data_IF_629398866779
#
_entry.id   IF_629398866779
#
_cell.length_a   1.000
_cell.length_b   1.000
_cell.length_c   1.000
_cell.angle_alpha   90.00
_cell.angle_beta   90.00
_cell.angle_gamma   90.00
#
_symmetry.space_group_name_H-M   'P 1'
#
loop_
_entity.id
_entity.type
_entity.pdbx_description
1 polymer ?
#
# COMPACT_ATOMS: atom_id res chain seq x y z
N UNK A 1 -13.29 5.26 19.82
CA UNK A 1 -12.74 4.10 19.23
C UNK A 1 -13.92 3.64 18.30
N UNK A 2 -15.24 3.83 18.34
CA UNK A 2 -16.18 3.43 17.01
C UNK A 2 -15.22 3.82 15.61
N UNK A 3 -14.98 4.76 15.30
CA UNK A 3 -14.32 5.13 14.02
C UNK A 3 -12.97 4.42 13.58
N UNK A 4 -12.30 4.02 14.41
CA UNK A 4 -11.12 3.40 14.51
C UNK A 4 -11.18 2.24 13.69
N UNK A 5 -12.46 1.27 14.83
CA UNK A 5 -12.97 0.06 14.63
C UNK A 5 -13.99 -0.10 13.11
N UNK A 6 -14.51 0.86 12.97
CA UNK A 6 -14.96 0.99 11.20
C UNK A 6 -14.08 0.97 10.35
N UNK A 7 -12.86 1.79 10.75
CA UNK A 7 -11.72 1.96 9.50
C UNK A 7 -10.99 0.57 9.66
N UNK A 8 -10.94 -0.13 10.98
CA UNK A 8 -10.44 -1.40 10.54
C UNK A 8 -11.30 -2.65 9.89
N UNK A 9 -12.44 -2.56 9.85
CA UNK A 9 -13.74 -3.40 9.31
C UNK A 9 -13.50 -3.09 7.61
N UNK A 10 -13.33 -1.59 7.47
CA UNK A 10 -13.39 -1.53 6.21
C UNK A 10 -12.04 -2.04 5.44
N UNK A 11 -11.22 -1.71 6.11
CA UNK A 11 -9.72 -2.54 5.98
C UNK A 11 -9.24 -4.21 5.48
N UNK A 12 -10.20 -4.51 6.52
CA UNK A 12 -10.66 -5.85 5.94
C UNK A 12 -11.29 -6.43 5.05
N UNK A 13 -12.67 -5.57 4.42
CA UNK A 13 -13.38 -5.56 3.00
C UNK A 13 -12.31 -5.57 2.16
N UNK A 14 -11.08 -4.08 2.04
CA UNK A 14 -10.58 -3.87 1.25
C UNK A 14 -9.33 -4.92 1.20
N UNK A 15 -9.01 -5.50 1.85
CA UNK A 15 -7.78 -6.78 2.18
C UNK A 15 -8.19 -7.48 1.32
N UNK A 16 -9.72 -8.37 1.60
CA UNK A 16 -10.62 -9.26 1.49
C UNK A 16 -10.69 -9.12 -0.37
N UNK A 17 -11.09 -8.07 -0.82
CA UNK A 17 -11.13 -7.33 -2.45
C UNK A 17 -9.73 -7.58 -2.88
N UNK A 18 -8.66 -6.86 -2.38
CA UNK A 18 -7.15 -7.55 -3.16
C UNK A 18 -7.31 -8.86 -2.94
N UNK A 19 -7.07 -9.42 -2.46
CA UNK A 19 -6.82 -10.72 -2.17
C UNK A 19 -7.07 -11.26 -3.28
N UNK A 20 -9.12 -11.77 -3.65
CA UNK A 20 -9.67 -11.79 -4.67
C UNK A 20 -8.91 -11.72 -6.09
N UNK A 21 -8.68 -9.53 -6.37
CA UNK A 21 -7.97 -9.88 -7.38
C UNK A 21 -6.84 -10.24 -7.24
N UNK A 22 -6.19 -10.21 -6.41
CA UNK A 22 -4.52 -10.82 -7.01
C UNK A 22 -4.81 -12.02 -7.16
N UNK A 23 -5.35 -13.43 -6.68
CA UNK A 23 -6.00 -14.46 -7.65
C UNK A 23 -6.21 -14.66 -8.30
N UNK A 24 -7.28 -13.30 -9.19
CA UNK A 24 -7.72 -14.00 -10.20
C UNK A 24 -6.55 -13.38 -11.24
N UNK A 25 -6.15 -12.04 -11.06
CA UNK A 25 -4.73 -12.07 -11.71
C UNK A 25 -3.70 -12.71 -11.84
N UNK A 26 -3.17 -14.01 -11.37
CA UNK A 26 -2.53 -14.50 -10.69
C UNK A 26 -3.13 -16.03 -12.09
N UNK A 27 -4.19 -16.14 -11.81
CA UNK A 27 -5.02 -17.28 -12.85
C UNK A 27 -5.43 -16.80 -13.99
N UNK A 28 -5.80 -15.71 -14.30
CA UNK A 28 -5.83 -15.58 -16.09
C UNK A 28 -5.31 -14.40 -16.62
N UNK A 29 -4.01 -13.89 -15.61
CA UNK A 29 -2.67 -13.29 -16.72
C UNK A 29 -2.00 -13.68 -16.48
N UNK A 30 -1.27 -14.00 -14.81
CA UNK A 30 0.02 -14.42 -15.24
C UNK A 30 0.58 -15.72 -15.42
N UNK A 31 -0.63 -17.15 -14.82
CA UNK A 31 -0.58 -18.11 -15.54
C UNK A 31 -0.36 -18.23 -17.15
N UNK A 32 -1.90 -17.82 -17.91
CA UNK A 32 -1.53 -18.24 -18.90
C UNK A 32 -0.54 -17.49 -19.97
N UNK A 33 -0.10 -16.12 -19.33
CA UNK A 33 0.94 -15.83 -20.21
C UNK A 33 2.26 -16.68 -20.21
N UNK A 34 2.69 -17.29 -18.79
CA UNK A 34 3.61 -18.08 -18.93
C UNK A 34 3.65 -19.30 -19.52
N UNK A 35 2.43 -20.05 -19.72
CA UNK A 35 1.81 -20.92 -20.80
C UNK A 35 2.08 -20.97 -21.90
N UNK A 36 1.43 -19.66 -22.58
CA UNK A 36 0.92 -19.49 -23.97
C UNK A 36 1.81 -18.79 -24.78
N UNK A 37 2.56 -18.16 -24.18
CA UNK A 37 3.84 -16.95 -24.79
C UNK A 37 3.73 -16.52 -26.39
N UNK A 38 3.28 -16.37 -26.65
CA UNK A 38 2.89 -16.14 -28.13
C UNK A 38 2.11 -14.90 -28.18
N UNK A 39 1.34 -14.39 -27.28
CA UNK A 39 0.50 -13.24 -27.33
C UNK A 39 1.35 -11.61 -26.68
N UNK A 40 2.48 -11.81 -26.58
CA UNK A 40 2.58 -10.54 -26.00
C UNK A 40 4.30 -9.31 -25.83
N UNK A 41 4.58 -10.42 -27.71
CA UNK A 41 5.72 -9.30 -27.88
C UNK A 41 5.35 -8.18 -28.49
N UNK A 42 4.38 -7.17 -28.18
CA UNK A 42 3.85 -6.10 -28.55
C UNK A 42 4.10 -5.13 -27.21
N UNK A 43 4.41 -5.85 -25.89
CA UNK A 43 4.51 -5.11 -24.85
C UNK A 43 5.92 -4.85 -24.19
N UNK A 44 5.98 -3.81 -23.66
CA UNK A 44 7.84 -3.73 -23.30
C UNK A 44 8.46 -4.95 -22.41
N UNK A 45 7.61 -5.44 -21.60
CA UNK A 45 8.16 -6.21 -20.55
C UNK A 45 7.30 -7.71 -21.02
N UNK A 46 6.75 -7.77 -22.34
CA UNK A 46 6.34 -9.11 -22.88
C UNK A 46 5.62 -9.98 -21.92
N UNK A 47 5.62 -11.24 -21.90
CA UNK A 47 5.07 -12.12 -20.66
C UNK A 47 5.09 -11.76 -19.52
N UNK A 48 6.41 -10.91 -19.10
CA UNK A 48 6.32 -10.49 -17.72
C UNK A 48 5.90 -9.49 -17.15
N UNK A 49 4.44 -9.02 -18.02
CA UNK A 49 3.79 -7.29 -17.85
C UNK A 49 2.91 -7.47 -16.47
N UNK A 50 2.14 -8.98 -16.45
CA UNK A 50 1.57 -9.15 -15.80
C UNK A 50 1.97 -9.76 -14.89
N UNK A 51 3.01 -10.02 -14.68
CA UNK A 51 3.56 -10.74 -13.39
C UNK A 51 4.09 -9.33 -12.32
N UNK A 52 4.44 -8.56 -13.20
CA UNK A 52 5.11 -7.04 -12.68
C UNK A 52 3.81 -6.24 -12.15
N UNK A 53 2.68 -6.50 -12.55
CA UNK A 53 1.91 -6.06 -11.83
C UNK A 53 1.13 -6.30 -10.96
N UNK A 54 1.15 -8.29 -11.16
CA UNK A 54 0.76 -9.34 -9.30
C UNK A 54 1.71 -8.76 -8.49
N UNK A 55 3.01 -8.62 -8.71
CA UNK A 55 3.99 -8.39 -7.89
C UNK A 55 3.99 -6.88 -7.35
N UNK A 56 3.95 -6.10 -7.90
CA UNK A 56 3.16 -4.84 -7.32
C UNK A 56 2.08 -5.18 -6.27
N UNK A 57 0.89 -5.51 -6.39
CA UNK A 57 -0.07 -5.76 -6.01
C UNK A 57 -0.02 -6.16 -4.71
N UNK A 58 1.16 -7.41 -4.47
CA UNK A 58 1.55 -8.05 -3.38
C UNK A 58 2.05 -6.85 -2.17
N UNK A 59 3.05 -6.24 -3.30
CA UNK A 59 3.40 -5.10 -2.16
C UNK A 59 2.56 -4.25 -1.41
N UNK A 60 1.34 -3.67 -2.52
CA UNK A 60 -0.29 -3.01 -2.09
C UNK A 60 -0.46 -3.56 -0.64
N UNK A 61 -0.85 -4.56 -1.17
CA UNK A 61 -1.14 -6.05 0.02
C UNK A 61 -0.63 -5.69 1.31
N UNK A 62 0.60 -5.87 0.96
CA UNK A 62 1.47 -6.07 2.47
C UNK A 62 1.51 -4.87 2.79
N UNK A 63 1.72 -4.01 2.44
CA UNK A 63 1.14 -2.29 3.10
C UNK A 63 0.05 -2.44 3.70
N UNK A 64 -1.27 -2.34 3.31
CA UNK A 64 -2.17 -2.15 3.75
C UNK A 64 -2.51 -3.41 4.84
N UNK A 65 -2.03 -4.69 4.63
CA UNK A 65 -2.16 -5.44 6.08
C UNK A 65 -1.34 -5.23 7.04
N UNK A 66 -0.10 -4.67 6.81
CA UNK A 66 0.48 -3.69 8.14
C UNK A 66 -0.11 -2.71 8.79
N UNK A 67 -0.81 -1.67 7.97
CA UNK A 67 -1.98 -1.03 8.19
C UNK A 67 -2.75 -1.35 8.98
N UNK A 68 -3.94 -2.65 8.59
CA UNK A 68 -4.90 -2.94 9.42
C UNK A 68 -4.07 -3.54 11.25
N UNK A 69 -2.91 -4.35 10.80
CA UNK A 69 -2.49 -5.02 11.85
C UNK A 69 -1.94 -3.83 12.73
N UNK A 70 -1.51 -3.11 12.30
CA UNK A 70 -1.54 -1.46 13.20
C UNK A 70 -2.73 -0.98 13.99
N UNK A 71 -3.89 -0.88 13.39
CA UNK A 71 -5.24 -0.34 13.91
C UNK A 71 -5.60 -1.30 14.90
N UNK A 72 -5.52 -2.54 14.57
CA UNK A 72 -5.88 -4.03 15.58
C UNK A 72 -5.29 -3.80 17.15
N UNK A 73 -4.08 -3.09 16.34
CA UNK A 73 -3.11 -3.09 18.27
C UNK A 73 -3.85 -2.35 18.98
N UNK A 74 -4.08 -1.05 18.29
CA UNK A 74 -4.65 -0.03 18.77
C UNK A 74 -5.99 -0.21 19.36
N UNK A 75 -6.83 -0.63 18.61
CA UNK A 75 -8.20 -1.55 18.98
C UNK A 75 -7.84 -2.20 20.18
N UNK A 76 -6.73 -3.04 20.68
CA UNK A 76 -6.64 -4.20 21.60
C UNK A 76 -6.22 -3.58 22.66
N UNK A 77 -5.16 -2.38 22.95
CA UNK A 77 -4.46 -1.82 23.65
C UNK A 77 -5.54 -0.49 23.96
N UNK A 78 -6.73 0.16 23.29
CA UNK A 78 -7.09 1.14 23.46
C UNK A 78 -6.65 2.95 23.27
N UNK A 79 -5.32 2.74 22.98
CA UNK A 79 -4.38 3.82 22.71
C UNK A 79 -3.49 3.25 21.51
N UNK A 80 -2.62 4.50 20.88
CA UNK A 80 -1.62 4.38 20.25
C UNK A 80 -0.23 4.09 21.29
N UNK A 81 0.31 2.80 20.72
CA UNK A 81 1.78 1.85 21.17
C UNK A 81 2.90 1.62 20.28
N UNK A 82 3.39 1.52 20.74
CA UNK A 82 5.10 0.88 20.17
C UNK A 82 4.66 -0.10 18.92
N UNK A 83 3.73 -1.62 19.47
CA UNK A 83 3.28 -2.22 18.47
C UNK A 83 2.82 -1.62 17.32
N UNK A 84 1.26 -0.68 17.61
CA UNK A 84 0.69 -0.48 16.03
C UNK A 84 2.45 0.99 15.49
N UNK A 85 2.93 1.60 16.17
CA UNK A 85 4.03 2.37 15.69
C UNK A 85 4.55 1.76 14.84
N UNK A 86 5.38 0.36 15.01
CA UNK A 86 6.26 -0.47 14.08
C UNK A 86 5.34 -0.91 13.02
N UNK A 87 3.91 -1.14 12.79
CA UNK A 87 3.39 -2.10 12.28
C UNK A 87 2.63 -0.98 11.37
N UNK A 88 2.35 0.91 11.17
CA UNK A 88 2.00 1.64 10.34
C UNK A 88 2.83 2.40 10.16
N UNK A 89 4.51 2.26 10.25
CA UNK A 89 5.75 2.51 10.07
C UNK A 89 6.12 1.86 8.75
N UNK A 90 5.93 0.65 8.86
CA UNK A 90 6.09 -0.51 8.08
C UNK A 90 5.17 -0.48 6.76
N UNK A 91 3.68 -0.33 6.91
CA UNK A 91 2.69 -0.10 6.25
C UNK A 91 3.18 1.20 5.30
N UNK A 92 3.45 2.23 5.84
CA UNK A 92 3.37 3.66 4.79
C UNK A 92 5.15 3.16 4.25
N UNK A 93 5.97 2.44 5.08
CA UNK A 93 6.84 2.41 3.85
C UNK A 93 6.70 1.38 2.41
N UNK A 94 5.81 0.08 2.80
CA UNK A 94 5.65 -0.43 1.50
C UNK A 94 4.54 0.47 0.52
N UNK A 95 3.60 1.43 1.02
CA UNK A 95 2.50 2.15 0.32
C UNK A 95 3.64 2.94 -0.42
N UNK A 96 4.51 3.56 0.64
CA UNK A 96 5.83 4.33 -0.25
C UNK A 96 6.35 3.80 -1.58
N UNK A 97 6.94 2.35 -1.30
CA UNK A 97 7.56 1.45 -2.21
C UNK A 97 6.57 1.11 -3.01
N UNK A 98 5.47 0.47 -3.11
CA UNK A 98 4.38 0.95 -4.13
C UNK A 98 4.31 1.96 -5.33
N UNK A 99 3.91 3.22 -4.41
CA UNK A 99 4.08 4.20 -4.95
C UNK A 99 5.33 4.35 -6.24
N UNK A 100 6.45 4.16 -5.50
CA UNK A 100 7.83 4.43 -6.38
C UNK A 100 7.26 3.53 -7.75
N UNK A 101 7.72 2.11 -7.23
CA UNK A 101 7.86 1.25 -8.22
C UNK A 101 6.78 1.52 -9.61
N UNK A 102 5.19 2.14 -9.59
CA UNK A 102 4.36 2.62 -9.74
C UNK A 102 4.91 3.41 -11.13
N UNK A 103 5.07 4.70 -10.34
CA UNK A 103 5.77 5.65 -11.46
C UNK A 103 6.84 5.29 -12.27
N UNK A 104 7.71 4.07 -11.71
CA UNK A 104 8.88 3.68 -12.67
C UNK A 104 7.63 2.67 -13.30
N UNK A 105 7.26 2.28 -13.00
CA UNK A 105 7.17 1.00 -14.24
C UNK A 105 6.01 2.08 -15.15
N UNK A 106 4.96 3.02 -14.89
CA UNK A 106 4.34 4.04 -15.93
C UNK A 106 5.84 4.81 -16.80
N UNK A 107 6.65 5.08 -16.32
CA UNK A 107 7.55 5.74 -17.15
C UNK A 107 8.31 4.09 -18.16
N UNK A 108 8.55 3.09 -17.53
CA UNK A 108 8.82 2.15 -18.34
C UNK A 108 7.62 1.87 -19.74
N UNK A 109 6.57 1.75 -19.66
CA UNK A 109 5.65 1.37 -20.67
C UNK A 109 4.57 2.53 -20.65
N UNK A 110 5.39 3.96 -21.08
CA UNK A 110 5.07 4.87 -21.73
C UNK A 110 4.71 4.86 -23.09
N UNK A 111 5.65 3.94 -23.50
CA UNK A 111 5.16 3.84 -25.14
C UNK A 111 3.74 3.12 -25.70
N UNK A 112 3.13 2.21 -24.54
CA UNK A 112 2.07 1.84 -24.77
C UNK A 112 1.24 2.57 -24.13
N UNK A 113 0.95 3.65 -23.74
CA UNK A 113 -0.32 4.82 -22.82
C UNK A 113 -0.32 5.49 -23.93
N UNK A 114 -1.76 6.24 -23.37
CA UNK A 114 -2.04 7.37 -24.03
C UNK A 114 -1.50 8.18 -23.02
N UNK A 115 -1.67 9.44 -23.58
CA UNK A 115 -0.93 10.93 -22.74
C UNK A 115 -1.74 11.45 -21.69
N UNK A 116 -3.16 11.15 -21.63
CA UNK A 116 -4.01 11.70 -20.40
C UNK A 116 -3.99 10.13 -19.38
N UNK A 117 -3.37 8.87 -19.81
CA UNK A 117 -3.65 7.28 -18.95
C UNK A 117 -1.94 7.85 -18.17
N UNK A 118 -0.98 8.07 -18.98
CA UNK A 118 0.18 7.87 -18.32
C UNK A 118 0.40 9.37 -17.06
N UNK A 119 -0.27 10.57 -17.42
CA UNK A 119 -0.03 11.87 -16.51
C UNK A 119 -1.07 11.31 -15.70
N UNK A 120 -2.27 11.26 -15.62
CA UNK A 120 -3.15 10.74 -14.58
C UNK A 120 -2.67 9.19 -13.56
N UNK A 121 -1.97 8.29 -13.76
CA UNK A 121 -0.93 7.78 -13.37
C UNK A 121 -0.04 7.99 -12.30
N UNK A 122 0.86 9.25 -12.61
CA UNK A 122 1.65 10.04 -12.15
C UNK A 122 0.95 10.35 -10.97
N UNK A 123 -0.44 11.45 -10.84
CA UNK A 123 -1.14 11.69 -10.16
C UNK A 123 -1.08 10.92 -8.98
N UNK A 124 -2.49 9.66 -9.36
CA UNK A 124 -2.25 8.76 -8.52
C UNK A 124 -1.33 8.21 -7.71
N UNK A 125 0.18 7.89 -8.28
CA UNK A 125 1.29 7.06 -7.52
C UNK A 125 1.76 8.68 -6.28
N UNK A 126 1.89 9.54 -7.24
CA UNK A 126 2.43 10.39 -6.03
C UNK A 126 1.48 11.16 -4.89
N UNK A 127 -0.20 10.77 -5.31
CA UNK A 127 -1.28 10.74 -3.74
C UNK A 127 -0.64 9.57 -3.12
N UNK A 128 -0.13 8.29 -3.38
CA UNK A 128 -0.50 7.29 -3.04
C UNK A 128 0.99 7.05 -2.11
N UNK A 129 2.58 7.52 -2.36
CA UNK A 129 3.16 8.30 -2.19
C UNK A 129 3.40 9.48 -0.59
N UNK A 130 2.56 10.46 -1.11
CA UNK A 130 1.89 11.57 -0.07
C UNK A 130 1.12 10.44 1.46
N UNK A 131 0.67 9.59 0.97
CA UNK A 131 -0.35 8.79 2.32
C UNK A 131 0.74 8.01 3.32
N UNK A 132 1.67 7.28 1.90
CA UNK A 132 2.22 6.52 2.53
C UNK A 132 2.95 7.29 3.33
N UNK A 133 4.17 8.25 3.14
CA UNK A 133 4.46 9.44 3.90
C UNK A 133 4.19 10.16 5.03
N UNK A 134 2.50 9.72 5.08
CA UNK A 134 2.02 10.59 6.08
C UNK A 134 1.64 9.29 7.09
N UNK A 135 1.36 8.16 6.58
CA UNK A 135 1.77 7.15 7.57
C UNK A 135 2.88 7.18 8.46
N UNK A 136 4.13 7.01 7.44
CA UNK A 136 5.32 6.94 7.90
C UNK A 136 5.58 8.11 8.74
N UNK A 137 5.24 8.89 8.49
CA UNK A 137 6.09 10.46 9.26
C UNK A 137 4.79 10.58 10.94
N UNK A 138 3.74 10.29 10.85
CA UNK A 138 2.34 10.32 11.82
C UNK A 138 2.52 9.40 13.17
N UNK A 139 3.90 8.53 12.77
CA UNK A 139 3.95 7.48 14.36
C UNK A 139 5.02 8.52 15.06
N UNK A 140 5.67 9.60 14.41
CA UNK A 140 6.71 10.29 14.99
C UNK A 140 5.86 11.64 15.55
N UNK A 141 5.30 12.21 15.40
CA UNK A 141 4.45 12.83 15.77
C UNK A 141 3.36 12.26 16.99
N UNK A 142 2.61 11.22 17.05
CA UNK A 142 2.11 10.84 17.96
C UNK A 142 3.13 9.85 19.17
N UNK A 143 4.12 9.72 18.81
CA UNK A 143 5.17 9.56 19.96
C UNK A 143 5.52 11.01 21.01
N UNK A 144 5.41 12.29 20.12
CA UNK A 144 6.25 13.08 20.51
C UNK A 144 5.17 13.78 21.40
N UNK A 145 3.80 13.61 20.73
CA UNK A 145 2.65 14.42 21.48
C UNK A 145 2.50 13.18 22.70
N UNK A 146 2.53 12.64 23.05
CA UNK A 146 2.72 11.30 24.49
C UNK A 146 3.53 11.44 25.23
N UNK A 147 4.59 11.86 24.88
CA UNK A 147 6.26 12.26 25.56
C UNK A 147 5.52 14.10 26.42
N UNK A 148 5.09 14.92 25.36
CA UNK A 148 4.74 16.12 25.89
C UNK A 148 3.56 16.35 27.07
N UNK A 149 2.53 14.85 26.68
CA UNK A 149 1.41 14.76 27.48
C UNK A 149 2.01 14.45 29.00
N UNK A 150 2.75 13.66 29.05
CA UNK A 150 3.47 12.33 30.00
C UNK A 150 4.15 13.43 31.10
N UNK A 151 4.91 14.35 30.55
CA UNK A 151 5.86 15.47 31.33
C UNK A 151 4.32 16.88 31.57
N UNK A 152 3.77 16.93 31.25
CA UNK A 152 2.49 18.06 31.53
C UNK A 152 1.83 17.38 33.08
N UNK A 153 1.53 16.31 32.56
CA UNK A 153 0.93 15.15 33.99
C UNK A 153 1.95 15.25 35.20
N UNK A 154 3.38 14.49 34.70
CA UNK A 154 4.14 15.25 36.21
C UNK A 154 4.55 16.49 36.46
N UNK A 155 3.87 17.31 35.81
CA UNK A 155 4.86 19.00 36.50
C UNK A 155 3.37 19.60 37.18
N UNK A 156 2.26 18.94 37.07
CA UNK A 156 0.77 19.79 37.87
C UNK A 156 0.36 18.64 38.69
#
# INVERSE_FOLDING_TARGET
MKKIKLLYRFLILINTLLIILLITCLIILVIPDFMYSKAYDDKVFGMFNHFIIFMRGIILFIGLAQVQRGLKAVIKQGFFNATSEVKFRKGGLFIIIFGVLGAIYNTCVRAELKLDIFINNYIHYFFIILVGLGLYMLVDFIKNGGKLKEENDLTI
#
